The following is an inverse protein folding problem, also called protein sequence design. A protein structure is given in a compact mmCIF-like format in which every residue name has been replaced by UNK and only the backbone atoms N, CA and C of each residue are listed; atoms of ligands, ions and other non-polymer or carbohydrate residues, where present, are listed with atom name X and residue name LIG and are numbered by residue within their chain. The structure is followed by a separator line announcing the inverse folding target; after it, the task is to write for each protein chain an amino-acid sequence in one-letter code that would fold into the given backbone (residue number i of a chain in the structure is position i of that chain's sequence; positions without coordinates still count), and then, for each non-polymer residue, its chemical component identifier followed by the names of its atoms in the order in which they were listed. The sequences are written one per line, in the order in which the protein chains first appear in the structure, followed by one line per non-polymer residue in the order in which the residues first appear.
data_IF_500913306324
#
_entry.id   IF_500913306324
#
_cell.length_a   1.000
_cell.length_b   1.000
_cell.length_c   1.000
_cell.angle_alpha   90.00
_cell.angle_beta   90.00
_cell.angle_gamma   90.00
#
_symmetry.space_group_name_H-M   'P 1'
#
loop_
_entity.id
_entity.type
_entity.pdbx_description
1 polymer ?
#
# COMPACT_ATOMS: atom_id res chain seq x y z
N UNK A 1 6.73 -11.90 -11.42
CA UNK A 1 7.26 -12.05 -10.59
C UNK A 1 8.61 -9.90 -10.35
N UNK A 2 8.57 -9.47 -11.77
CA UNK A 2 9.10 -8.52 -11.85
C UNK A 2 8.21 -7.05 -11.08
N UNK A 3 7.17 -7.20 -11.59
CA UNK A 3 6.66 -5.58 -11.22
C UNK A 3 6.28 -5.77 -9.21
N UNK A 4 6.70 -6.45 -8.53
CA UNK A 4 6.76 -6.18 -6.82
C UNK A 4 7.84 -6.17 -6.79
N UNK A 5 9.51 -6.55 -7.20
CA UNK A 5 10.57 -6.33 -7.32
C UNK A 5 11.01 -5.33 -7.48
N UNK A 6 9.94 -3.91 -8.52
CA UNK A 6 10.58 -2.97 -8.47
C UNK A 6 10.97 -1.78 -7.10
N UNK A 7 9.63 -2.07 -6.35
CA UNK A 7 9.14 -1.10 -4.90
C UNK A 7 10.44 -1.55 -4.53
N UNK A 8 10.91 -2.64 -3.86
CA UNK A 8 12.48 -3.04 -3.14
C UNK A 8 13.46 -2.36 -3.89
N UNK A 9 13.44 -2.11 -5.07
CA UNK A 9 15.03 -1.32 -5.45
C UNK A 9 14.64 -0.21 -5.28
N UNK A 10 13.49 0.76 -5.17
CA UNK A 10 13.36 2.21 -5.06
C UNK A 10 12.94 2.17 -3.28
N UNK A 11 12.37 1.37 -2.53
CA UNK A 11 12.22 1.68 -1.03
C UNK A 11 12.68 -0.13 -0.26
N UNK A 12 13.47 0.05 -0.28
CA UNK A 12 14.29 -1.52 0.48
C UNK A 12 13.99 -2.00 1.72
N UNK A 13 13.30 -1.00 2.78
CA UNK A 13 13.20 -1.51 3.49
C UNK A 13 11.10 -0.31 3.57
N UNK A 14 10.53 -0.90 2.82
CA UNK A 14 9.43 -0.23 2.40
C UNK A 14 8.36 -0.83 3.81
N UNK A 15 7.52 -0.36 4.17
CA UNK A 15 6.79 -1.10 5.67
C UNK A 15 5.54 -0.22 5.45
N UNK A 16 4.24 -1.27 5.76
CA UNK A 16 2.68 -0.95 5.43
C UNK A 16 2.44 -1.24 6.95
N UNK A 17 2.40 -0.24 7.82
CA UNK A 17 1.13 -0.07 8.77
C UNK A 17 0.67 1.08 9.71
N UNK A 18 -0.01 1.01 10.60
CA UNK A 18 -1.10 2.15 10.65
C UNK A 18 -2.04 1.38 10.27
N UNK A 19 -2.82 0.20 9.81
CA UNK A 19 -3.58 0.13 9.03
C UNK A 19 -4.82 0.00 9.97
N UNK A 20 -5.94 -0.22 8.97
CA UNK A 20 -7.04 -0.25 9.45
C UNK A 20 -7.94 -0.91 8.17
N UNK A 21 -9.03 -2.00 8.55
CA UNK A 21 -9.32 -2.67 7.88
C UNK A 21 -10.60 -2.75 8.03
N UNK A 22 -11.81 -2.76 6.68
CA UNK A 22 -13.24 -3.15 7.66
C UNK A 22 -13.78 -3.76 5.86
N UNK A 23 -14.81 -4.52 6.16
CA UNK A 23 -15.30 -5.45 4.95
C UNK A 23 -17.03 -5.57 4.94
N UNK A 24 -17.31 -5.86 4.14
CA UNK A 24 -18.47 -6.09 3.78
C UNK A 24 -19.21 -6.98 2.95
N UNK A 25 -19.63 -7.92 2.84
CA UNK A 25 -19.30 -9.02 2.24
C UNK A 25 -18.58 -9.68 1.51
N UNK A 26 -18.32 -9.47 -0.03
CA UNK A 26 -17.28 -9.69 -0.50
C UNK A 26 -16.24 -8.40 -1.00
N UNK A 27 -16.43 -7.14 -0.45
CA UNK A 27 -15.98 -6.28 -0.21
C UNK A 27 -14.97 -5.63 0.78
N UNK A 28 -13.74 -5.05 0.54
CA UNK A 28 -12.97 -4.90 1.90
C UNK A 28 -11.87 -3.40 1.63
N UNK A 29 -12.13 -2.86 2.42
CA UNK A 29 -11.58 -1.30 2.52
C UNK A 29 -10.46 -1.41 3.33
N UNK A 30 -8.78 -1.12 3.17
CA UNK A 30 -7.59 -1.37 4.12
C UNK A 30 -7.17 0.15 3.62
N UNK A 31 -6.94 1.22 4.79
CA UNK A 31 -6.29 2.13 4.92
C UNK A 31 -5.25 2.07 5.87
N UNK A 32 -4.14 2.16 5.37
CA UNK A 32 -2.67 2.03 5.75
C UNK A 32 -1.57 3.45 5.55
N UNK A 33 -0.47 3.57 6.30
CA UNK A 33 0.62 4.07 5.82
C UNK A 33 1.72 3.68 5.56
N UNK A 34 2.44 3.89 4.52
CA UNK A 34 3.51 3.62 4.28
C UNK A 34 4.59 4.62 4.20
N UNK A 35 5.48 3.19 5.20
CA UNK A 35 6.99 4.19 5.32
C UNK A 35 8.05 3.74 4.51
N UNK A 36 9.44 4.28 4.59
CA UNK A 36 10.67 3.51 4.23
C UNK A 36 11.35 4.82 3.94
N UNK A 37 13.25 4.05 3.02
CA UNK A 37 13.64 4.93 2.90
C UNK A 37 14.61 4.69 1.26
N UNK A 38 14.29 5.82 0.93
CA UNK A 38 14.76 5.64 -0.67
C UNK A 38 16.44 5.72 -0.32
N UNK A 39 17.34 5.09 -1.55
CA UNK A 39 18.64 5.04 -1.63
C UNK A 39 19.29 5.97 -1.61
N UNK A 40 19.00 7.13 -1.74
CA UNK A 40 19.47 8.68 -1.31
C UNK A 40 19.36 8.88 0.56
N UNK A 41 18.59 8.22 1.32
CA UNK A 41 18.36 8.62 2.53
C UNK A 41 17.21 9.26 2.94
N UNK A 42 16.37 9.65 1.76
CA UNK A 42 15.43 10.85 1.71
C UNK A 42 14.26 9.60 2.68
N UNK A 43 13.34 10.15 3.21
CA UNK A 43 12.20 9.33 4.14
C UNK A 43 11.30 9.89 3.48
N UNK A 44 10.07 8.44 2.91
CA UNK A 44 9.21 8.33 2.34
C UNK A 44 7.98 8.13 3.57
N UNK A 45 6.87 9.38 3.72
CA UNK A 45 5.78 8.59 4.57
C UNK A 45 4.58 8.79 3.32
N UNK A 46 3.50 7.88 3.20
CA UNK A 46 2.53 7.62 2.08
C UNK A 46 1.28 7.43 3.20
N UNK A 47 0.13 8.10 2.88
CA UNK A 47 -1.22 7.77 3.49
C UNK A 47 -1.85 6.86 1.94
N UNK A 48 -2.32 6.22 2.24
CA UNK A 48 -3.21 4.85 0.97
C UNK A 48 -4.37 4.47 1.65
N UNK A 49 -5.34 4.15 0.55
CA UNK A 49 -5.98 3.03 0.68
C UNK A 49 -6.07 1.91 -0.09
N UNK A 50 -6.56 0.61 0.30
CA UNK A 50 -6.79 -0.76 -0.74
C UNK A 50 -8.60 -0.61 -0.76
N UNK A 51 -8.88 -0.93 -2.11
CA UNK A 51 -10.63 -1.39 -2.05
C UNK A 51 -9.77 -2.62 -2.61
N UNK A 52 -10.72 -3.77 -2.27
CA UNK A 52 -10.49 -5.34 -2.23
C UNK A 52 -12.07 -5.96 -2.68
N UNK A 53 -12.12 -6.58 -3.61
CA UNK A 53 -13.50 -7.39 -4.53
C UNK A 53 -12.82 -8.99 -4.69
N UNK A 54 -13.55 -9.60 -3.17
CA UNK A 54 -13.30 -11.23 -3.77
C UNK A 54 -13.77 -12.02 -4.11
N UNK A 55 -13.81 -13.08 -4.09
CA UNK A 55 -14.77 -14.37 -4.85
C UNK A 55 -13.75 -15.68 -4.72
N UNK A 56 -14.54 -16.39 -4.20
CA UNK A 56 -13.90 -17.72 -3.50
C UNK A 56 -12.55 -17.70 -3.08
N UNK A 57 -12.71 -16.80 -1.63
CA UNK A 57 -11.74 -16.19 -0.54
C UNK A 57 -10.11 -15.66 -1.74
N UNK A 58 -9.98 -15.23 -3.12
CA UNK A 58 -9.73 -14.92 -3.87
C UNK A 58 -9.48 -13.47 -3.95
N UNK A 59 -8.54 -12.49 -4.04
CA UNK A 59 -8.78 -11.20 -4.68
C UNK A 59 -8.78 -11.15 -6.27
N UNK A 60 -9.93 -10.50 -6.53
CA UNK A 60 -10.31 -10.32 -7.88
C UNK A 60 -10.15 -9.33 -8.51
N UNK A 61 -10.53 -8.26 -7.53
CA UNK A 61 -10.24 -6.60 -7.75
C UNK A 61 -9.69 -5.86 -6.60
N UNK A 62 -8.30 -5.44 -7.35
CA UNK A 62 -7.69 -4.01 -6.34
C UNK A 62 -7.58 -3.00 -6.84
N UNK A 63 -8.35 -1.57 -6.50
CA UNK A 63 -7.90 -0.48 -6.41
C UNK A 63 -7.37 0.09 -5.15
N UNK A 64 -6.51 1.08 -5.74
CA UNK A 64 -5.42 1.33 -4.71
C UNK A 64 -5.07 3.15 -5.17
N UNK A 65 -5.32 3.93 -4.01
CA UNK A 65 -5.17 4.76 -3.90
C UNK A 65 -4.49 5.37 -2.73
N UNK A 66 -3.04 6.68 -3.54
CA UNK A 66 -2.23 6.87 -2.91
C UNK A 66 -2.03 8.38 -2.79
N UNK A 67 -2.30 9.13 -1.50
CA UNK A 67 -2.07 10.64 -1.30
C UNK A 67 -0.22 10.71 -1.02
N UNK A 68 0.53 11.15 -2.14
CA UNK A 68 1.85 11.34 -1.79
C UNK A 68 1.57 13.04 -0.95
N UNK A 69 2.33 12.92 0.76
CA UNK A 69 2.64 13.80 1.11
C UNK A 69 3.78 14.27 0.83
N UNK A 70 3.74 15.42 -0.28
CA UNK A 70 4.82 16.18 -0.16
C UNK A 70 5.49 17.43 1.18
N UNK A 71 6.22 17.19 1.17
CA UNK A 71 7.27 18.03 2.49
C UNK A 71 7.12 19.45 2.35
N UNK A 72 6.72 20.43 2.38
CA UNK A 72 6.83 21.79 1.90
C UNK A 72 8.03 22.53 2.51
#
# INVERSE_FOLDING_TARGET
REGLAGRFKGLPDVHYGEDRHWGYLNMVASEWLLTGTRPGGEQVKVRGCDHYEFRGGKVIRKDSYWKIVESA
#
